data_IF_841946875799
#
_entry.id   IF_841946875799
#
_cell.length_a   1.000
_cell.length_b   1.000
_cell.length_c   1.000
_cell.angle_alpha   90.00
_cell.angle_beta   90.00
_cell.angle_gamma   90.00
#
_symmetry.space_group_name_H-M   'P 1'
#
loop_
_entity.id
_entity.type
_entity.pdbx_description
1 polymer ?
#
# COMPACT_ATOMS: atom_id res chain seq x y z
N UNK A 1 -2.62 -30.80 -16.53
CA UNK A 1 -2.94 -30.27 -14.63
C UNK A 1 -2.84 -28.85 -14.62
N UNK A 2 -3.98 -28.44 -14.44
CA UNK A 2 -4.33 -27.18 -14.25
C UNK A 2 -4.30 -26.46 -13.56
N UNK A 3 -3.94 -24.93 -13.18
CA UNK A 3 -3.28 -23.93 -12.77
C UNK A 3 -3.91 -24.22 -10.64
N UNK A 4 -5.13 -25.13 -10.86
CA UNK A 4 -5.78 -25.20 -9.52
C UNK A 4 -4.54 -26.12 -8.71
N UNK A 5 -4.19 -27.12 -8.86
CA UNK A 5 -3.44 -27.89 -8.78
C UNK A 5 -1.94 -27.48 -8.01
N UNK A 6 -1.60 -25.97 -8.59
CA UNK A 6 -0.43 -25.59 -8.15
C UNK A 6 -0.67 -24.51 -7.21
N UNK A 7 -1.72 -23.78 -6.83
CA UNK A 7 -1.95 -23.26 -6.37
C UNK A 7 -2.15 -24.06 -4.53
N UNK A 8 -3.07 -25.23 -4.71
CA UNK A 8 -3.18 -26.26 -3.64
C UNK A 8 -1.83 -26.72 -2.72
N UNK A 9 -0.92 -26.60 -4.09
CA UNK A 9 0.56 -27.51 -3.06
C UNK A 9 1.07 -25.39 -2.77
N UNK A 10 1.01 -24.32 -2.56
CA UNK A 10 1.62 -23.13 -2.00
C UNK A 10 1.50 -22.90 -0.43
N UNK A 11 2.43 -22.61 0.21
CA UNK A 11 2.73 -22.84 1.56
C UNK A 11 1.73 -21.91 1.95
N UNK A 12 0.77 -21.89 3.46
CA UNK A 12 -0.06 -20.76 3.60
C UNK A 12 0.60 -19.65 3.89
N UNK A 13 1.84 -19.27 4.24
CA UNK A 13 2.43 -17.99 4.15
C UNK A 13 2.75 -17.20 2.96
N UNK A 14 3.16 -18.15 2.13
CA UNK A 14 2.37 -17.19 0.30
C UNK A 14 0.98 -16.85 0.13
N UNK A 15 0.11 -17.60 0.73
CA UNK A 15 -1.23 -17.31 0.29
C UNK A 15 -1.41 -15.90 1.38
N UNK A 16 -1.08 -16.10 2.51
CA UNK A 16 -1.34 -14.78 3.07
C UNK A 16 -0.70 -13.73 3.13
N UNK A 17 0.38 -13.69 2.08
CA UNK A 17 1.02 -12.64 1.42
C UNK A 17 0.09 -11.93 0.07
N UNK A 18 -0.14 -12.87 -0.47
CA UNK A 18 -1.18 -12.61 -1.58
C UNK A 18 -2.48 -11.92 -1.10
N UNK A 19 -3.08 -12.34 -0.42
CA UNK A 19 -3.96 -11.83 1.02
C UNK A 19 -4.06 -10.30 1.28
N UNK A 20 -2.46 -10.33 2.12
CA UNK A 20 -1.82 -8.86 2.78
C UNK A 20 -2.12 -7.61 1.50
N UNK A 21 -1.42 -8.26 0.37
CA UNK A 21 -0.95 -7.39 -0.67
C UNK A 21 -2.54 -6.68 -1.43
N UNK A 22 -3.63 -7.41 -1.10
CA UNK A 22 -4.84 -7.03 -1.87
C UNK A 22 -5.49 -5.97 -0.56
N UNK A 23 -5.29 -6.92 0.81
CA UNK A 23 -5.85 -6.46 2.21
C UNK A 23 -5.33 -4.64 2.01
N UNK A 24 -4.33 -4.13 1.66
CA UNK A 24 -3.65 -3.52 1.65
C UNK A 24 -4.31 -2.32 0.54
N UNK A 25 -5.43 -2.95 -0.16
CA UNK A 25 -6.10 -1.07 -0.63
C UNK A 25 -7.17 -0.28 0.17
N UNK A 26 -7.24 -1.20 1.74
CA UNK A 26 -7.68 -0.38 2.31
C UNK A 26 -7.20 1.08 2.89
N UNK A 27 -5.97 1.15 2.81
CA UNK A 27 -5.09 1.99 2.55
C UNK A 27 -5.25 2.98 1.55
N UNK A 28 -4.27 2.44 0.46
CA UNK A 28 -4.33 3.16 -1.04
C UNK A 28 -5.13 3.88 -1.81
N UNK A 29 -6.72 3.19 -0.98
CA UNK A 29 -7.79 3.93 -1.92
C UNK A 29 -8.29 5.08 -1.08
N UNK A 30 -7.75 4.83 0.54
CA UNK A 30 -7.83 6.12 1.63
C UNK A 30 -6.71 6.92 1.05
N UNK A 31 -5.52 7.19 0.87
CA UNK A 31 -4.41 7.51 0.37
C UNK A 31 -5.13 8.13 -0.79
N UNK A 32 -5.52 7.74 -2.17
CA UNK A 32 -5.99 8.19 -3.18
C UNK A 32 -6.81 9.20 -2.64
N UNK A 33 -7.76 8.87 -2.22
CA UNK A 33 -9.31 9.92 -1.65
C UNK A 33 -8.47 11.35 -1.27
N UNK A 34 -7.88 11.32 -0.01
CA UNK A 34 -7.08 12.01 0.79
C UNK A 34 -6.57 12.68 -0.27
N UNK A 35 -5.17 12.40 -1.28
CA UNK A 35 -4.74 13.07 -2.11
C UNK A 35 -5.33 13.87 -3.79
N UNK A 36 -6.60 13.09 -3.59
CA UNK A 36 -7.86 14.29 -4.42
C UNK A 36 -8.34 15.64 -4.01
N UNK A 37 -8.32 15.08 -2.23
CA UNK A 37 -9.42 16.20 -1.63
C UNK A 37 -7.93 17.47 -1.59
N UNK A 38 -6.80 17.09 -1.09
CA UNK A 38 -5.80 17.75 -1.01
C UNK A 38 -5.01 18.99 -1.88
N UNK A 39 -4.65 17.76 -3.05
CA UNK A 39 -4.27 18.20 -3.89
C UNK A 39 -4.83 18.61 -5.51
N UNK A 40 -5.96 18.07 -5.36
CA UNK A 40 -6.93 18.20 -6.59
C UNK A 40 -6.45 16.95 -7.86
N UNK A 41 -5.61 15.95 -7.57
CA UNK A 41 -5.13 14.59 -8.17
C UNK A 41 -6.22 14.06 -8.35
N UNK A 42 -6.65 13.66 -9.84
CA UNK A 42 -7.31 12.68 -10.44
C UNK A 42 -7.81 11.81 -9.81
N UNK A 43 -9.20 11.53 -9.43
CA UNK A 43 -9.80 10.34 -8.97
C UNK A 43 -11.05 9.71 -9.80
N UNK A 44 -10.62 8.26 -10.10
CA UNK A 44 -11.71 7.53 -10.84
C UNK A 44 -12.70 7.52 -10.08
N UNK A 45 -14.28 7.24 -9.48
CA UNK A 45 -14.64 6.65 -8.98
C UNK A 45 -15.03 4.98 -9.59
N UNK A 46 -15.31 4.88 -10.17
CA UNK A 46 -15.41 3.65 -10.78
C UNK A 46 -14.24 2.80 -11.06
N UNK A 47 -13.12 3.31 -11.38
CA UNK A 47 -11.81 2.45 -11.04
C UNK A 47 -11.78 2.18 -9.49
N UNK A 48 -12.01 3.22 -8.46
CA UNK A 48 -12.03 3.22 -7.02
C UNK A 48 -12.80 1.65 -6.44
N UNK A 49 -14.24 1.72 -7.36
CA UNK A 49 -15.36 0.96 -6.89
C UNK A 49 -14.59 -0.48 -7.62
N UNK A 50 -13.95 -0.81 -8.48
CA UNK A 50 -13.89 -2.01 -8.99
C UNK A 50 -12.52 -2.43 -7.97
N UNK A 51 -11.79 -1.86 -7.25
CA UNK A 51 -10.67 -1.94 -6.28
C UNK A 51 -11.43 -2.28 -5.20
N UNK A 52 -12.74 -1.70 -4.81
CA UNK A 52 -13.06 -2.10 -3.65
C UNK A 52 -14.05 -2.92 -3.89
N UNK A 53 -14.21 -3.70 -4.88
CA UNK A 53 -15.10 -5.14 -5.46
C UNK A 53 -13.73 -6.16 -4.98
N UNK A 54 -12.70 -5.80 -5.68
CA UNK A 54 -11.19 -7.12 -4.71
C UNK A 54 -11.07 -7.03 -3.77
N UNK A 55 -11.20 -6.05 -2.93
CA UNK A 55 -10.62 -5.84 -1.51
C UNK A 55 -12.10 -6.90 -0.79
N UNK A 56 -13.14 -6.32 -1.45
CA UNK A 56 -14.39 -6.74 -0.67
C UNK A 56 -14.53 -8.67 -0.88
N UNK A 57 -14.24 -8.91 -1.81
CA UNK A 57 -14.24 -10.70 -2.53
C UNK A 57 -12.77 -11.32 -1.17
N UNK A 58 -11.50 -10.34 -1.31
CA UNK A 58 -10.30 -11.21 -0.58
C UNK A 58 -10.63 -10.89 0.58
N UNK A 59 -10.71 -10.46 1.07
CA UNK A 59 -11.61 -9.69 2.86
C UNK A 59 -12.33 -11.20 2.95
N UNK A 60 -13.80 -11.44 2.28
CA UNK A 60 -14.24 -12.62 2.94
C UNK A 60 -13.52 -14.06 2.36
N UNK A 61 -12.95 -14.20 1.74
CA UNK A 61 -12.10 -15.25 1.26
C UNK A 61 -10.83 -15.28 3.01
N UNK A 62 -10.29 -14.10 3.45
CA UNK A 62 -9.68 -14.04 4.49
C UNK A 62 -10.56 -14.28 5.77
N UNK A 63 -11.82 -14.08 5.99
CA UNK A 63 -12.22 -13.92 7.16
C UNK A 63 -12.91 -15.66 7.34
N UNK A 64 -13.43 -16.30 5.97
CA UNK A 64 -13.63 -17.94 5.43
C UNK A 64 -12.44 -18.75 6.30
N UNK A 65 -10.97 -18.38 5.81
CA UNK A 65 -9.56 -19.41 6.43
C UNK A 65 -9.65 -18.68 7.48
N UNK A 66 -9.92 -17.41 7.94
CA UNK A 66 -9.51 -17.29 9.74
C UNK A 66 -10.56 -18.03 10.48
N UNK A 67 -11.50 -17.94 10.27
CA UNK A 67 -12.85 -19.18 10.54
C UNK A 67 -12.36 -20.62 10.91
N UNK A 68 -11.17 -21.06 9.94
CA UNK A 68 -11.01 -22.51 9.71
C UNK A 68 -11.74 -23.12 8.79
N UNK A 69 -12.05 -22.55 7.55
CA UNK A 69 -12.08 -23.03 6.19
C UNK A 69 -10.89 -23.19 5.04
N UNK A 70 -11.09 -23.54 4.00
CA UNK A 70 -10.04 -23.67 3.02
C UNK A 70 -10.01 -22.30 2.38
N UNK A 71 -8.42 -21.92 1.98
CA UNK A 71 -8.32 -20.91 0.99
C UNK A 71 -9.40 -20.93 -0.51
N UNK A 72 -10.12 -20.32 -0.36
CA UNK A 72 -10.57 -19.89 -1.84
C UNK A 72 -9.94 -19.53 -3.28
N UNK A 73 -9.13 -19.95 -3.18
CA UNK A 73 -8.15 -19.58 -4.66
C UNK A 73 -8.57 -18.90 -6.04
N UNK A 74 -10.02 -19.63 -5.83
CA UNK A 74 -10.24 -18.85 -7.53
C UNK A 74 -10.84 -17.24 -7.30
N UNK A 75 -11.64 -17.43 -6.19
CA UNK A 75 -11.94 -15.78 -5.56
C UNK A 75 -10.65 -14.99 -5.04
N UNK A 76 -9.68 -15.83 -4.80
CA UNK A 76 -8.46 -14.82 -4.54
C UNK A 76 -7.60 -14.46 -5.87
N UNK A 77 -8.08 -15.32 -6.47
CA UNK A 77 -7.30 -15.07 -8.18
C UNK A 77 -8.07 -14.37 -8.89
N UNK A 78 -9.37 -13.74 -8.91
CA UNK A 78 -10.12 -13.12 -9.13
C UNK A 78 -10.01 -11.50 -8.61
N UNK A 79 -10.07 -11.07 -7.45
CA UNK A 79 -9.41 -10.09 -6.48
C UNK A 79 -7.99 -9.73 -7.40
N UNK A 80 -7.32 -10.52 -7.45
CA UNK A 80 -6.10 -10.03 -7.70
C UNK A 80 -6.02 -10.08 -9.18
N UNK A 81 -6.99 -10.47 -10.27
CA UNK A 81 -6.84 -10.25 -11.76
C UNK A 81 -7.98 -8.85 -11.96
N UNK A 82 -9.00 -8.63 -10.71
CA UNK A 82 -9.11 -7.30 -10.53
C UNK A 82 -8.76 -6.17 -10.49
N UNK A 83 -7.51 -6.22 -9.54
CA UNK A 83 -6.68 -5.17 -9.00
C UNK A 83 -5.71 -5.05 -10.02
N UNK A 84 -4.90 -5.79 -10.82
CA UNK A 84 -4.34 -5.39 -12.01
C UNK A 84 -5.38 -4.68 -13.19
N UNK A 85 -6.36 -5.40 -13.07
CA UNK A 85 -6.90 -4.53 -14.28
C UNK A 85 -7.60 -3.04 -14.07
N UNK A 86 -7.44 -2.71 -12.62
CA UNK A 86 -7.83 -1.44 -12.32
C UNK A 86 -6.80 -0.50 -12.17
N UNK A 87 -5.26 -0.86 -11.75
CA UNK A 87 -4.00 -0.12 -12.52
C UNK A 87 -4.11 0.00 -14.28
N UNK A 88 -4.37 -1.35 -14.80
CA UNK A 88 -4.45 -0.86 -16.65
C UNK A 88 -5.17 0.19 -16.60
N UNK A 89 -6.22 0.38 -16.26
CA UNK A 89 -7.48 1.21 -16.78
C UNK A 89 -7.00 2.77 -16.26
N UNK A 90 -5.88 2.92 -14.89
CA UNK A 90 -6.04 4.18 -14.41
C UNK A 90 -4.64 4.71 -15.22
N UNK A 91 -3.62 3.62 -15.67
CA UNK A 91 -2.71 4.07 -15.79
C UNK A 91 -1.61 4.32 -14.89
N UNK A 92 -2.00 3.84 -13.89
CA UNK A 92 -0.96 4.14 -12.44
C UNK A 92 -1.39 2.93 -11.27
N UNK A 93 -0.40 3.55 -10.48
CA UNK A 93 -0.44 2.15 -9.50
C UNK A 93 -1.89 2.73 -8.08
N UNK A 94 -2.11 3.87 -7.73
CA UNK A 94 -2.77 4.74 -7.20
C UNK A 94 -4.12 3.88 -6.77
N UNK A 95 -4.65 3.41 -7.17
CA UNK A 95 -5.72 2.15 -6.64
C UNK A 95 -5.53 1.07 -6.18
N UNK A 96 -3.95 0.55 -6.32
CA UNK A 96 -3.53 -0.48 -5.56
C UNK A 96 -2.39 -0.60 -4.27
N UNK A 97 -1.71 0.34 -4.55
CA UNK A 97 -0.77 1.02 -3.63
C UNK A 97 -0.57 2.35 -3.07
N UNK A 98 -0.41 2.49 -1.94
CA UNK A 98 -0.64 3.99 -0.88
C UNK A 98 0.73 3.87 -0.25
N UNK A 99 0.64 4.44 1.12
CA UNK A 99 1.75 4.32 2.09
C UNK A 99 2.07 3.20 2.41
N UNK A 100 1.18 2.38 2.97
CA UNK A 100 1.91 0.92 2.76
C UNK A 100 2.71 0.48 2.01
N UNK A 101 2.35 0.44 0.76
CA UNK A 101 3.49 0.04 -0.18
C UNK A 101 5.00 0.80 -0.36
N UNK A 102 4.48 1.73 0.34
CA UNK A 102 5.84 3.17 0.62
C UNK A 102 6.65 2.14 1.47
N UNK A 103 6.17 2.31 2.49
CA UNK A 103 6.67 1.17 3.62
C UNK A 103 7.39 -0.41 3.34
N UNK A 104 6.37 -0.68 2.94
CA UNK A 104 7.44 -1.88 1.97
C UNK A 104 8.49 -1.90 1.23
N UNK A 105 8.56 -1.31 0.09
CA UNK A 105 9.53 -0.76 -0.62
C UNK A 105 10.42 -0.37 0.02
N UNK A 106 10.74 0.65 1.00
CA UNK A 106 11.41 0.77 2.21
C UNK A 106 12.15 -0.70 2.64
N UNK A 107 11.22 -1.27 2.78
CA UNK A 107 12.19 -2.71 3.27
C UNK A 107 12.78 -3.23 2.44
N UNK A 108 12.38 -3.16 1.03
CA UNK A 108 12.85 -3.98 -0.16
C UNK A 108 14.01 -3.48 -1.18
N UNK A 109 14.11 -2.07 -0.85
CA UNK A 109 15.72 -1.19 -0.95
C UNK A 109 16.16 -1.62 -0.22
N UNK A 110 16.32 -2.51 0.87
CA UNK A 110 17.30 -2.31 1.82
C UNK A 110 18.52 -1.28 1.97
N UNK A 111 18.08 -0.60 2.78
CA UNK A 111 18.69 0.67 3.17
C UNK A 111 19.65 0.81 4.50
N UNK A 112 20.32 1.24 4.83
CA UNK A 112 21.41 0.42 5.69
C UNK A 112 20.91 -0.11 7.43
N UNK A 113 19.95 0.66 7.64
CA UNK A 113 18.95 0.14 8.57
C UNK A 113 17.92 -0.98 8.73
N UNK A 114 17.70 -1.28 7.29
CA UNK A 114 16.99 -2.71 6.38
C UNK A 114 17.65 -3.78 5.94
N UNK A 115 19.42 -3.38 5.93
CA UNK A 115 20.26 -4.60 5.12
C UNK A 115 19.70 -5.88 5.35
N UNK A 116 19.66 -6.53 6.62
CA UNK A 116 18.79 -7.45 7.21
C UNK A 116 17.83 -8.24 7.42
N UNK A 117 16.68 -6.80 6.40
CA UNK A 117 15.07 -7.41 6.40
C UNK A 117 14.83 -8.07 5.48
N UNK A 118 14.24 -9.43 5.76
CA UNK A 118 13.61 -10.59 5.09
C UNK A 118 12.43 -10.53 4.97
N UNK A 119 11.27 -10.30 3.51
CA UNK A 119 9.90 -10.79 3.48
C UNK A 119 9.96 -10.73 2.50
N UNK A 120 8.65 -11.65 1.88
CA UNK A 120 7.88 -11.17 0.70
C UNK A 120 7.32 -10.46 0.44
N UNK A 121 6.66 -9.56 -0.76
CA UNK A 121 6.39 -8.24 -0.98
C UNK A 121 5.11 -8.08 -0.11
N UNK A 122 4.09 -8.98 -0.34
CA UNK A 122 2.96 -8.80 0.38
C UNK A 122 2.73 -8.80 1.66
N UNK A 123 4.13 -9.63 2.25
CA UNK A 123 3.85 -9.80 4.16
C UNK A 123 4.99 -8.21 4.62
N UNK A 124 5.50 -7.89 3.80
CA UNK A 124 6.07 -6.51 3.91
C UNK A 124 5.36 -5.05 3.59
N UNK A 125 4.26 -5.79 2.80
CA UNK A 125 2.58 -4.61 2.77
C UNK A 125 1.58 -5.08 3.65
N UNK A 126 1.54 -5.99 3.85
CA UNK A 126 0.75 -6.30 5.00
C UNK A 126 0.95 -5.31 6.15
N UNK A 127 2.73 -5.60 6.74
CA UNK A 127 2.81 -4.86 8.23
C UNK A 127 2.87 -3.28 8.12
N UNK A 128 3.29 -3.08 6.83
CA UNK A 128 2.78 -1.32 6.49
C UNK A 128 1.17 -0.78 6.48
N UNK A 129 0.65 -1.81 5.79
CA UNK A 129 -0.95 -1.77 6.10
C UNK A 129 -1.33 -1.78 7.67
N UNK A 130 -0.82 -2.71 8.27
CA UNK A 130 -1.73 -2.78 9.93
C UNK A 130 -0.67 -1.30 10.43
N UNK A 131 0.52 -0.91 10.48
CA UNK A 131 1.12 0.26 10.92
C UNK A 131 -0.04 1.29 9.93
N UNK A 132 -0.13 1.92 8.57
CA UNK A 132 -0.70 2.77 8.20
C UNK A 132 -2.07 3.00 8.74
N UNK A 133 -2.69 1.60 9.18
CA UNK A 133 -4.44 1.65 9.75
C UNK A 133 -4.31 1.92 11.31
N UNK A 134 -3.73 1.97 11.44
CA UNK A 134 -2.88 2.63 13.05
C UNK A 134 -2.82 3.70 13.40
N UNK A 135 -2.20 4.58 12.45
CA UNK A 135 -2.19 6.29 12.18
C UNK A 135 -3.21 6.57 11.90
N UNK A 136 -4.32 6.03 11.13
CA UNK A 136 -5.40 6.31 10.52
C UNK A 136 -6.28 6.43 11.45
N UNK A 137 -6.47 5.90 12.61
CA UNK A 137 -7.54 5.29 13.71
C UNK A 137 -7.11 6.33 14.49
N UNK A 138 -5.52 6.66 15.01
CA UNK A 138 -5.45 7.65 15.62
C UNK A 138 -5.87 8.77 15.29
N UNK A 139 -5.59 9.25 14.04
CA UNK A 139 -5.90 10.73 13.22
C UNK A 139 -7.58 10.60 13.15
N UNK A 140 -8.30 9.86 13.40
CA UNK A 140 -9.52 9.82 12.81
C UNK A 140 -9.78 10.22 14.48
N UNK A 141 -9.18 9.42 15.38
CA UNK A 141 -9.46 9.81 16.69
C UNK A 141 -9.24 11.28 17.46
N UNK A 142 -8.63 11.78 16.55
CA UNK A 142 -8.64 13.52 17.22
C UNK A 142 -9.61 14.49 16.86
N UNK A 143 -10.02 14.93 17.74
CA UNK A 143 -10.97 16.28 17.38
C UNK A 143 -10.51 17.13 16.45
N UNK A 144 -9.94 17.66 16.38
CA UNK A 144 -8.95 18.46 15.52
C UNK A 144 -7.31 18.05 15.05
N UNK A 145 -7.38 17.41 14.11
CA UNK A 145 -5.76 17.42 13.75
C UNK A 145 -4.83 18.57 13.49
N UNK A 146 -3.90 18.89 13.83
CA UNK A 146 -2.94 20.03 13.53
C UNK A 146 -1.60 19.20 12.45
N UNK A 147 -1.61 20.03 11.42
CA UNK A 147 -0.81 20.27 10.83
C UNK A 147 0.54 20.13 11.19
N UNK A 148 1.64 19.69 11.27
CA UNK A 148 2.91 20.09 11.35
C UNK A 148 3.56 21.07 10.36
N UNK A 149 4.30 22.17 10.55
CA UNK A 149 5.03 22.76 9.48
C UNK A 149 5.84 21.96 8.43
N UNK A 150 5.79 22.45 7.57
CA UNK A 150 6.38 21.09 6.47
C UNK A 150 7.76 21.24 6.31
N UNK A 151 8.87 20.50 6.56
CA UNK A 151 10.01 20.35 6.94
C UNK A 151 10.71 19.54 5.38
N UNK A 152 11.45 20.79 4.58
CA UNK A 152 12.31 19.80 3.86
C UNK A 152 13.31 18.79 3.65
N UNK A 153 13.62 17.67 3.10
CA UNK A 153 14.38 16.78 3.22
C UNK A 153 15.67 17.65 3.06
N UNK A 154 16.74 17.39 3.82
CA UNK A 154 18.25 18.13 3.98
C UNK A 154 18.64 16.56 3.34
N UNK A 155 19.82 16.85 2.60
CA UNK A 155 21.01 16.16 1.99
C UNK A 155 21.60 15.39 3.25
N UNK A 156 21.97 15.79 4.68
CA UNK A 156 22.54 15.06 5.65
C UNK A 156 21.72 13.56 6.11
N UNK A 157 20.36 14.23 6.20
CA UNK A 157 19.33 13.77 6.81
C UNK A 157 19.50 12.18 5.79
N UNK A 158 19.19 12.22 4.11
CA UNK A 158 19.16 11.99 3.64
C UNK A 158 20.21 10.27 3.33
N UNK A 159 21.43 11.21 3.43
CA UNK A 159 22.50 10.35 3.17
C UNK A 159 22.81 9.17 4.40
N UNK A 160 22.42 9.84 5.46
CA UNK A 160 22.22 9.12 7.12
C UNK A 160 21.43 7.77 6.89
N UNK A 161 19.74 8.32 6.63
CA UNK A 161 18.97 7.49 6.44
C UNK A 161 18.91 6.08 5.46
N UNK A 162 19.75 6.42 3.93
CA UNK A 162 19.48 6.09 3.05
C UNK A 162 20.83 5.27 2.07
N UNK A 163 21.54 6.29 2.96
CA UNK A 163 23.13 6.04 2.16
C UNK A 163 23.50 5.59 0.36
N UNK A 164 23.76 4.23 -0.17
CA UNK A 164 24.03 4.47 -1.61
C UNK A 164 22.87 4.91 -1.97
N UNK A 165 21.83 5.24 -1.76
CA UNK A 165 19.43 5.15 -2.29
C UNK A 165 19.60 7.12 -2.41
N UNK A 166 20.58 7.61 -1.64
CA UNK A 166 20.09 8.96 -1.40
C UNK A 166 20.18 9.84 -2.15
N UNK A 167 20.92 9.95 -3.56
CA UNK A 167 21.02 10.36 -4.78
C UNK A 167 19.44 9.91 -5.52
N UNK A 168 19.05 8.62 -5.50
CA UNK A 168 18.24 8.72 -6.31
C UNK A 168 16.57 9.17 -5.72
N UNK A 169 16.46 9.25 -3.75
CA UNK A 169 15.66 9.90 -3.24
C UNK A 169 15.62 11.05 -3.06
N UNK A 170 16.65 11.80 -3.42
CA UNK A 170 17.11 13.28 -3.72
C UNK A 170 16.20 13.98 -5.05
N UNK A 171 16.61 12.85 -6.31
CA UNK A 171 15.74 13.32 -6.96
C UNK A 171 14.93 13.25 -7.80
N UNK A 172 13.59 12.49 -7.31
CA UNK A 172 12.48 11.93 -7.44
C UNK A 172 11.76 13.17 -5.98
N UNK A 173 12.37 13.88 -4.98
CA UNK A 173 11.76 14.55 -4.40
C UNK A 173 12.11 15.88 -4.56
N UNK A 174 12.64 16.09 -5.61
CA UNK A 174 13.13 17.74 -6.34
C UNK A 174 12.20 18.42 -6.61
N UNK A 175 11.53 17.95 -7.07
CA UNK A 175 9.59 18.68 -7.15
C UNK A 175 8.57 18.42 -6.43
N UNK A 176 8.90 18.45 -4.94
CA UNK A 176 7.80 17.51 -3.85
C UNK A 176 6.58 18.99 -3.72
N UNK A 177 5.86 18.93 -4.00
CA UNK A 177 4.71 19.85 -4.16
C UNK A 177 4.24 19.90 -2.48
N UNK A 178 4.37 18.97 -1.91
CA UNK A 178 3.78 18.92 -0.45
C UNK A 178 4.58 20.87 0.26
N UNK A 179 5.03 21.21 -0.20
CA UNK A 179 5.67 22.53 0.37
C UNK A 179 4.94 23.86 -0.03
N UNK A 180 3.98 23.40 -0.52
CA UNK A 180 2.83 24.66 -1.20
C UNK A 180 1.97 24.01 -0.77
N UNK A 181 1.49 23.23 -0.08
CA UNK A 181 0.13 22.93 0.63
C UNK A 181 0.02 23.83 2.05
N UNK A 182 -1.33 24.51 1.58
CA UNK A 182 -1.97 25.46 2.85
C UNK A 182 -2.68 24.75 3.38
N UNK A 183 -1.66 24.12 4.99
CA UNK A 183 -3.19 23.35 5.43
C UNK A 183 -4.44 24.09 6.46
N UNK A 184 -4.44 25.40 6.03
CA UNK A 184 -5.36 25.73 6.41
C UNK A 184 -6.80 26.16 5.43
N UNK A 185 -6.53 25.95 4.45
CA UNK A 185 -7.76 25.38 3.22
C UNK A 185 -8.08 24.29 3.23
#
# INVERSE_FOLDING_TARGET
>A
RGLGDVYKRQPLWLTVSGISDILAKYISLADWKIAHLVSGEYYCPMVADLAQEALTIMRKAADDMAAGGKPDFEAMTMAQMISGLTMQLLNHSRAASGAEHLMAHLVEMKPPRFENAHGMHGQCVGVGTYLCAKEYHYLASLPTPKAKPFEPLTRAWVDEKFGPLADGIMKENENDVLGTFDAQN
#
